data_IF_188639893597
#
_entry.id   IF_188639893597
#
_cell.length_a   1.000
_cell.length_b   1.000
_cell.length_c   1.000
_cell.angle_alpha   90.00
_cell.angle_beta   90.00
_cell.angle_gamma   90.00
#
_symmetry.space_group_name_H-M   'P 1'
#
loop_
_entity.id
_entity.type
_entity.pdbx_description
1 polymer ?
#
# COMPACT_ATOMS: atom_id res chain seq x y z
N UNK A 1 -9.74 -0.84 4.89
CA UNK A 1 -10.19 -1.19 3.69
C UNK A 1 -11.57 -0.35 3.69
N UNK A 2 -11.55 -0.01 2.70
CA UNK A 2 -12.93 1.07 2.01
C UNK A 2 -13.88 0.03 1.23
N UNK A 3 -14.75 0.18 2.10
CA UNK A 3 -16.18 -0.43 0.86
C UNK A 3 -15.86 -0.30 -0.68
N UNK A 4 -15.90 -1.18 -1.14
CA UNK A 4 -16.10 -1.17 -2.61
C UNK A 4 -17.23 -0.28 -3.26
N UNK A 5 -17.14 -0.11 -3.90
CA UNK A 5 -18.29 1.16 -4.73
C UNK A 5 -19.38 -0.03 -5.23
N UNK A 6 -20.86 -0.51 -4.99
CA UNK A 6 -21.23 -1.78 -5.74
C UNK A 6 -22.02 -1.15 -6.88
N UNK A 7 -21.49 -1.65 -8.09
CA UNK A 7 -22.43 -1.29 -9.07
C UNK A 7 -23.62 -1.55 -9.26
N UNK A 8 -24.66 -1.15 -10.09
CA UNK A 8 -26.16 -1.39 -9.94
C UNK A 8 -26.80 -1.20 -11.15
N UNK A 9 -27.67 -2.24 -11.83
CA UNK A 9 -27.91 -1.76 -13.00
C UNK A 9 -28.90 -0.50 -13.65
N UNK A 10 -28.70 0.30 -13.98
CA UNK A 10 -29.37 1.41 -14.65
C UNK A 10 -31.04 1.03 -14.54
N UNK A 11 -31.97 2.41 -14.38
CA UNK A 11 -33.24 2.00 -14.53
C UNK A 11 -33.37 2.09 -16.26
N UNK A 12 -34.11 0.81 -16.22
CA UNK A 12 -34.51 0.98 -18.56
C UNK A 12 -35.15 2.87 -18.65
N UNK A 13 -35.88 3.26 -17.87
CA UNK A 13 -36.86 4.23 -18.02
C UNK A 13 -35.56 5.65 -17.96
N UNK A 14 -34.73 5.04 -17.44
CA UNK A 14 -33.62 6.43 -17.74
C UNK A 14 -32.61 6.60 -19.43
N UNK A 15 -33.29 5.70 -19.81
CA UNK A 15 -32.21 5.40 -21.52
C UNK A 15 -33.66 6.09 -22.52
N UNK A 16 -33.13 6.86 -23.18
CA UNK A 16 -33.99 7.25 -24.40
C UNK A 16 -34.91 6.17 -25.08
N UNK A 17 -35.63 6.34 -25.34
CA UNK A 17 -37.30 5.29 -25.99
C UNK A 17 -36.28 4.73 -26.98
N UNK A 18 -35.74 5.35 -27.75
CA UNK A 18 -35.09 4.88 -29.00
C UNK A 18 -33.82 3.34 -28.74
N UNK A 19 -33.24 3.24 -27.16
CA UNK A 19 -32.11 3.03 -26.44
C UNK A 19 -32.69 1.99 -25.81
N UNK A 20 -33.89 2.01 -25.68
CA UNK A 20 -34.19 0.64 -24.60
C UNK A 20 -34.44 -0.19 -25.37
N UNK A 21 -34.65 -0.14 -26.35
CA UNK A 21 -34.57 -1.56 -27.40
C UNK A 21 -33.56 -2.32 -27.50
N UNK A 22 -32.43 -1.39 -27.29
CA UNK A 22 -31.38 -2.29 -27.13
C UNK A 22 -30.86 -3.14 -25.98
N UNK A 23 -31.20 -2.27 -24.51
CA UNK A 23 -30.81 -2.47 -23.63
C UNK A 23 -31.42 -3.69 -22.54
N UNK A 24 -33.05 -3.40 -22.94
CA UNK A 24 -34.03 -4.28 -22.13
C UNK A 24 -33.85 -5.59 -21.97
N UNK A 25 -34.42 -6.77 -20.79
CA UNK A 25 -34.07 -7.45 -20.76
C UNK A 25 -34.57 -8.14 -21.98
N UNK A 26 -36.04 -8.01 -22.51
CA UNK A 26 -36.65 -8.52 -23.62
C UNK A 26 -36.00 -8.08 -25.04
N UNK A 27 -35.11 -7.01 -24.97
CA UNK A 27 -33.81 -7.20 -26.52
C UNK A 27 -33.72 -8.40 -27.01
N UNK A 28 -33.78 -8.43 -28.36
CA UNK A 28 -33.12 -9.33 -29.24
C UNK A 28 -31.89 -9.64 -29.20
N UNK A 29 -31.20 -10.95 -29.07
CA UNK A 29 -29.48 -11.03 -28.77
C UNK A 29 -28.65 -10.03 -30.38
N UNK A 30 -29.18 -9.59 -30.71
CA UNK A 30 -28.49 -9.06 -32.21
C UNK A 30 -28.33 -7.79 -32.34
N UNK A 31 -29.79 -7.08 -31.43
CA UNK A 31 -29.72 -5.57 -31.32
C UNK A 31 -28.93 -5.69 -30.32
N UNK A 32 -29.16 -6.67 -28.84
CA UNK A 32 -27.69 -6.19 -27.83
C UNK A 32 -26.46 -6.28 -28.04
N UNK A 33 -26.40 -7.19 -29.18
CA UNK A 33 -24.77 -7.25 -29.30
C UNK A 33 -24.13 -5.94 -30.10
N UNK A 34 -25.09 -5.86 -31.36
CA UNK A 34 -24.68 -4.15 -31.98
C UNK A 34 -24.30 -2.93 -30.95
N UNK A 35 -25.17 -3.17 -29.62
CA UNK A 35 -25.25 -2.09 -28.47
C UNK A 35 -24.12 -2.62 -28.12
N UNK A 36 -23.52 -3.62 -27.41
CA UNK A 36 -22.43 -4.01 -27.20
C UNK A 36 -21.04 -3.44 -27.68
N UNK A 37 -21.07 -3.82 -29.05
CA UNK A 37 -20.00 -3.66 -29.95
C UNK A 37 -19.91 -1.10 -30.11
N UNK A 38 -20.86 -0.78 -29.51
CA UNK A 38 -20.60 0.43 -29.69
C UNK A 38 -21.28 0.92 -31.41
N UNK A 39 -22.03 0.22 -31.75
CA UNK A 39 -22.52 0.22 -33.41
C UNK A 39 -23.74 1.34 -33.13
N UNK A 40 -24.39 1.57 -31.66
CA UNK A 40 -25.63 1.53 -31.71
C UNK A 40 -25.69 3.21 -32.12
N UNK A 41 -26.51 3.73 -33.06
CA UNK A 41 -26.17 5.23 -33.53
C UNK A 41 -26.87 6.00 -31.88
N UNK A 42 -26.49 6.71 -30.97
CA UNK A 42 -26.63 7.79 -29.83
C UNK A 42 -25.19 8.87 -29.56
N UNK A 43 -25.56 9.62 -29.13
CA UNK A 43 -24.68 10.86 -28.46
C UNK A 43 -23.42 9.91 -27.44
N UNK A 44 -22.13 10.42 -27.27
CA UNK A 44 -21.43 9.49 -26.52
C UNK A 44 -22.06 9.31 -25.32
N UNK A 45 -22.40 10.56 -24.43
CA UNK A 45 -23.07 10.17 -22.96
C UNK A 45 -23.69 9.36 -22.76
N UNK A 46 -24.66 9.39 -23.90
CA UNK A 46 -26.15 8.23 -24.07
C UNK A 46 -25.31 6.49 -24.02
N UNK A 47 -24.16 6.63 -24.93
CA UNK A 47 -23.52 5.06 -25.66
C UNK A 47 -22.35 4.56 -24.34
N UNK A 48 -22.16 5.39 -23.64
CA UNK A 48 -21.35 5.13 -22.29
C UNK A 48 -22.40 4.70 -21.29
N UNK A 49 -23.49 5.19 -21.40
CA UNK A 49 -24.54 4.39 -20.02
C UNK A 49 -25.15 2.71 -20.74
N UNK A 50 -25.23 3.07 -22.30
CA UNK A 50 -25.64 1.59 -22.86
C UNK A 50 -24.75 0.81 -22.68
N UNK A 51 -23.00 0.79 -22.69
CA UNK A 51 -22.48 0.02 -22.69
C UNK A 51 -22.49 -0.66 -21.28
N UNK A 52 -22.17 0.46 -20.31
CA UNK A 52 -22.80 0.29 -18.85
C UNK A 52 -23.77 -1.24 -18.85
N UNK A 53 -24.76 -0.54 -19.15
CA UNK A 53 -25.94 -1.65 -18.91
C UNK A 53 -25.69 -2.85 -19.53
N UNK A 54 -25.46 -2.75 -20.28
CA UNK A 54 -24.93 -4.29 -21.00
C UNK A 54 -23.70 -4.90 -20.39
N UNK A 55 -23.07 -4.58 -19.78
CA UNK A 55 -21.52 -5.19 -18.72
C UNK A 55 -22.10 -6.27 -17.99
N UNK A 56 -23.30 -6.14 -17.13
CA UNK A 56 -24.00 -7.15 -16.50
C UNK A 56 -24.24 -7.92 -17.19
N UNK A 57 -24.46 -8.03 -18.11
CA UNK A 57 -24.73 -9.74 -19.14
C UNK A 57 -23.34 -10.30 -18.89
N UNK A 58 -22.83 -11.37 -18.72
CA UNK A 58 -21.73 -12.12 -18.64
C UNK A 58 -21.34 -12.49 -20.37
N UNK A 59 -22.72 -12.60 -21.14
CA UNK A 59 -22.39 -13.16 -22.79
C UNK A 59 -21.84 -11.83 -22.94
N UNK A 60 -22.09 -10.36 -22.53
CA UNK A 60 -21.45 -9.38 -23.90
C UNK A 60 -20.52 -8.49 -23.05
N UNK A 61 -20.14 -9.11 -21.71
CA UNK A 61 -19.01 -7.94 -21.14
C UNK A 61 -17.68 -7.77 -21.56
N UNK A 62 -17.08 -9.02 -22.12
CA UNK A 62 -15.67 -8.27 -23.36
C UNK A 62 -16.16 -8.08 -24.48
N UNK A 63 -17.27 -7.74 -25.20
CA UNK A 63 -17.43 -6.87 -26.19
C UNK A 63 -17.92 -5.51 -25.18
N UNK A 64 -18.58 -5.60 -24.88
CA UNK A 64 -18.71 -3.98 -24.20
C UNK A 64 -17.25 -3.38 -23.57
N UNK A 65 -16.27 -4.20 -22.58
CA UNK A 65 -15.26 -4.25 -21.98
C UNK A 65 -14.23 -3.53 -23.78
N UNK A 66 -14.58 -4.25 -24.64
CA UNK A 66 -13.70 -4.04 -25.96
C UNK A 66 -13.82 -2.67 -26.82
N UNK A 67 -15.45 -2.19 -26.53
CA UNK A 67 -15.97 -1.11 -27.27
C UNK A 67 -15.75 -0.01 -26.13
N UNK A 68 -16.16 0.03 -25.26
CA UNK A 68 -15.20 1.29 -24.33
C UNK A 68 -13.50 1.30 -24.33
N UNK A 69 -12.87 0.66 -24.35
CA UNK A 69 -11.55 0.19 -23.96
C UNK A 69 -11.14 1.12 -25.82
N UNK A 70 -11.56 0.68 -26.58
CA UNK A 70 -10.98 1.02 -28.10
C UNK A 70 -12.07 2.85 -28.34
N UNK A 71 -13.14 3.72 -27.47
CA UNK A 71 -13.15 4.43 -27.60
C UNK A 71 -12.18 5.88 -27.03
N UNK A 72 -12.47 6.45 -28.33
CA UNK A 72 -11.16 7.58 -28.30
C UNK A 72 -11.38 8.60 -27.08
N UNK A 73 -10.39 9.12 -26.46
CA UNK A 73 -10.44 10.06 -25.43
C UNK A 73 -10.87 11.71 -25.92
N UNK A 74 -11.14 11.68 -27.31
CA UNK A 74 -11.61 13.40 -27.92
C UNK A 74 -13.30 12.64 -27.68
N UNK A 75 -13.73 11.98 -27.87
CA UNK A 75 -15.17 10.80 -27.95
C UNK A 75 -15.61 11.10 -26.34
N UNK A 76 -14.69 10.03 -25.53
CA UNK A 76 -15.03 9.90 -24.01
C UNK A 76 -14.70 11.31 -23.22
N UNK A 77 -14.06 11.69 -23.34
CA UNK A 77 -14.17 13.16 -22.48
C UNK A 77 -15.16 14.11 -22.45
N UNK A 78 -15.66 14.44 -23.40
CA UNK A 78 -16.94 14.85 -23.74
C UNK A 78 -18.34 14.85 -22.97
N UNK A 79 -17.98 13.35 -23.28
CA UNK A 79 -19.60 12.45 -22.41
C UNK A 79 -19.50 12.42 -20.88
N UNK A 80 -18.18 12.73 -20.45
CA UNK A 80 -17.68 13.01 -19.00
C UNK A 80 -17.73 13.74 -18.73
N UNK A 81 -18.39 15.28 -19.14
CA UNK A 81 -18.45 16.82 -18.85
C UNK A 81 -19.85 16.59 -18.73
N UNK A 82 -20.22 15.81 -18.94
CA UNK A 82 -22.03 16.01 -18.90
C UNK A 82 -22.46 15.29 -17.59
N UNK A 83 -23.36 15.48 -16.71
CA UNK A 83 -23.18 14.69 -15.49
C UNK A 83 -23.91 12.82 -15.92
N UNK A 84 -23.19 12.11 -15.22
CA UNK A 84 -23.47 10.91 -15.62
C UNK A 84 -23.75 9.78 -14.16
N UNK A 85 -24.30 9.16 -14.61
CA UNK A 85 -24.55 8.23 -12.99
C UNK A 85 -22.88 7.44 -12.56
N UNK A 86 -23.14 7.52 -10.68
CA UNK A 86 -22.10 7.33 -10.34
C UNK A 86 -21.14 5.42 -10.66
N UNK A 87 -22.00 4.73 -11.21
CA UNK A 87 -21.75 3.13 -11.47
C UNK A 87 -21.18 3.36 -12.95
N UNK A 88 -21.44 4.02 -13.78
CA UNK A 88 -21.23 4.18 -15.00
C UNK A 88 -19.64 4.92 -15.31
N UNK A 89 -19.28 6.08 -13.79
CA UNK A 89 -18.17 6.75 -13.80
C UNK A 89 -17.29 6.15 -12.96
N UNK A 90 -17.47 5.24 -12.45
CA UNK A 90 -16.62 4.18 -10.90
C UNK A 90 -16.15 2.92 -12.28
N UNK A 91 -17.35 2.49 -13.42
CA UNK A 91 -16.93 1.65 -14.15
C UNK A 91 -15.73 1.95 -15.13
N UNK A 92 -15.92 3.18 -15.75
CA UNK A 92 -15.04 3.77 -16.93
C UNK A 92 -13.50 4.04 -15.69
N UNK A 93 -13.56 4.25 -14.64
CA UNK A 93 -12.74 4.86 -13.92
C UNK A 93 -11.56 3.55 -13.82
N UNK A 94 -12.34 2.28 -13.84
CA UNK A 94 -11.59 1.41 -13.64
C UNK A 94 -10.87 0.65 -15.30
N UNK A 95 -11.65 1.06 -16.40
CA UNK A 95 -10.95 -0.04 -17.71
C UNK A 95 -10.42 1.68 -18.09
N UNK A 96 -10.81 2.68 -17.67
CA UNK A 96 -9.75 3.78 -18.62
C UNK A 96 -8.82 4.58 -17.55
N UNK A 97 -7.81 4.07 -17.80
CA UNK A 97 -6.51 5.15 -16.86
C UNK A 97 -5.70 5.83 -17.49
N UNK A 98 -6.27 6.58 -18.54
CA UNK A 98 -5.74 7.68 -19.46
C UNK A 98 -6.03 8.91 -18.42
N UNK A 99 -5.14 9.86 -17.96
CA UNK A 99 -4.65 11.36 -16.90
C UNK A 99 -6.25 11.70 -17.57
N UNK A 100 -6.37 12.18 -18.82
CA UNK A 100 -7.88 13.36 -19.36
C UNK A 100 -8.97 12.50 -18.49
N UNK A 101 -9.29 11.18 -19.05
CA UNK A 101 -10.22 9.77 -18.77
C UNK A 101 -10.49 10.32 -17.73
N UNK A 102 -9.31 10.11 -16.24
CA UNK A 102 -9.51 9.99 -15.10
C UNK A 102 -10.08 11.55 -14.41
N UNK A 103 -9.02 12.82 -15.19
CA UNK A 103 -9.84 14.08 -14.44
C UNK A 103 -10.77 14.40 -14.99
N UNK A 104 -11.93 14.18 -15.85
CA UNK A 104 -12.81 14.12 -16.28
C UNK A 104 -13.71 13.45 -15.41
N UNK A 105 -13.45 12.30 -14.83
CA UNK A 105 -14.17 11.50 -13.94
C UNK A 105 -13.76 12.16 -13.05
N UNK A 106 -13.33 12.40 -12.40
CA UNK A 106 -13.01 13.33 -10.64
C UNK A 106 -13.52 14.70 -10.92
N UNK A 107 -13.83 15.53 -11.90
CA UNK A 107 -14.62 16.91 -11.96
C UNK A 107 -16.10 16.48 -12.35
N UNK A 108 -16.75 15.36 -12.44
CA UNK A 108 -18.28 14.95 -12.73
C UNK A 108 -18.61 14.87 -11.08
N UNK A 109 -19.86 15.71 -11.51
CA UNK A 109 -20.26 15.88 -10.17
C UNK A 109 -21.43 14.14 -9.48
N UNK A 110 -21.42 13.70 -10.35
CA UNK A 110 -22.33 12.65 -10.25
C UNK A 110 -20.68 11.55 -10.08
N UNK A 111 -19.81 11.82 -9.48
CA UNK A 111 -18.72 10.89 -9.26
C UNK A 111 -19.04 10.46 -7.59
N UNK A 112 -18.90 9.48 -6.97
CA UNK A 112 -19.14 8.85 -6.11
C UNK A 112 -17.64 8.89 -5.23
N UNK A 113 -17.64 9.49 -3.76
CA UNK A 113 -16.47 9.39 -2.87
C UNK A 113 -16.28 8.52 -2.48
N UNK A 114 -16.30 7.03 -2.81
CA UNK A 114 -15.49 5.77 -2.91
C UNK A 114 -14.47 5.50 -4.42
N UNK A 115 -15.32 6.04 -5.33
CA UNK A 115 -14.72 6.50 -6.30
C UNK A 115 -12.95 7.05 -6.74
N UNK A 116 -13.39 8.30 -5.92
CA UNK A 116 -12.68 9.25 -5.91
C UNK A 116 -11.35 9.11 -4.95
N UNK A 117 -11.75 7.94 -3.65
CA UNK A 117 -10.77 7.57 -3.26
C UNK A 117 -9.74 6.47 -3.41
N UNK A 118 -10.41 5.36 -4.56
CA UNK A 118 -9.89 4.57 -5.38
C UNK A 118 -8.66 5.44 -6.95
N UNK A 119 -9.33 6.24 -7.16
CA UNK A 119 -8.95 7.03 -7.82
C UNK A 119 -7.67 7.83 -7.45
N UNK A 120 -7.19 8.46 -5.85
CA UNK A 120 -6.86 8.92 -6.05
C UNK A 120 -4.97 8.19 -5.14
N UNK A 121 -5.52 6.49 -5.05
CA UNK A 121 -4.32 6.22 -4.95
C UNK A 121 -3.92 5.66 -5.94
N UNK A 122 -3.80 5.82 -7.28
CA UNK A 122 -3.33 5.39 -8.54
C UNK A 122 -3.11 6.32 -9.38
N UNK A 123 -3.66 7.65 -9.38
CA UNK A 123 -4.12 8.72 -10.44
C UNK A 123 -2.68 9.47 -10.63
N UNK A 124 -2.09 10.50 -11.35
CA UNK A 124 -0.99 10.79 -12.23
C UNK A 124 -0.81 12.17 -11.09
N UNK A 125 0.12 12.81 -11.02
CA UNK A 125 0.46 13.81 -10.26
C UNK A 125 -0.53 15.36 -10.13
N UNK A 126 -0.82 15.46 -11.42
CA UNK A 126 -2.00 16.36 -12.17
C UNK A 126 -3.13 15.86 -11.44
N UNK A 127 -3.53 14.71 -11.71
CA UNK A 127 -4.78 14.23 -11.34
C UNK A 127 -5.02 14.53 -9.87
N UNK A 128 -3.86 14.07 -9.03
CA UNK A 128 -4.09 14.47 -7.82
C UNK A 128 -4.30 15.80 -7.24
N UNK A 129 -3.42 16.73 -8.04
CA UNK A 129 -3.69 18.35 -7.67
C UNK A 129 -5.13 18.49 -8.20
N UNK A 130 -5.79 17.98 -9.33
CA UNK A 130 -7.37 18.40 -9.39
C UNK A 130 -8.39 17.56 -7.95
N UNK A 131 -8.09 16.41 -7.94
CA UNK A 131 -8.42 15.58 -6.56
C UNK A 131 -8.71 17.19 -5.63
N UNK A 132 -7.43 17.01 -4.79
CA UNK A 132 -6.83 18.04 -3.57
C UNK A 132 -7.67 19.17 -3.62
N UNK A 133 -7.98 19.77 -5.28
CA UNK A 133 -8.71 21.17 -4.94
C UNK A 133 -9.87 20.88 -4.61
N UNK A 134 -10.73 19.76 -4.65
CA UNK A 134 -11.74 19.86 -4.07
C UNK A 134 -12.23 19.55 -2.77
N UNK A 135 -11.81 21.02 -1.59
CA UNK A 135 -11.60 21.04 -0.69
C UNK A 135 -12.80 20.55 0.37
N UNK A 136 -13.97 20.75 -0.57
CA UNK A 136 -15.65 20.45 0.20
C UNK A 136 -15.56 18.72 0.07
N UNK A 137 -15.09 18.27 -1.18
CA UNK A 137 -15.18 16.39 -0.89
C UNK A 137 -14.07 15.98 -0.09
N UNK A 138 -12.70 16.73 -0.17
CA UNK A 138 -11.93 15.91 0.95
C UNK A 138 -12.52 16.37 2.30
N UNK A 139 -12.96 17.24 2.79
CA UNK A 139 -13.39 17.46 4.15
C UNK A 139 -14.29 16.29 4.44
N UNK A 140 -15.17 16.03 3.51
CA UNK A 140 -16.24 14.68 4.06
C UNK A 140 -15.82 13.55 3.55
N UNK A 141 -14.41 13.29 2.96
CA UNK A 141 -14.33 11.97 2.97
C UNK A 141 -12.79 11.89 2.84
N UNK A 142 -12.14 12.38 4.69
CA UNK A 142 -10.73 12.11 4.82
C UNK A 142 -9.82 10.76 4.10
N UNK A 143 -10.46 9.60 3.49
CA UNK A 143 -10.21 8.52 2.92
C UNK A 143 -9.28 9.25 1.66
N UNK A 144 -9.54 9.90 1.12
CA UNK A 144 -9.44 10.77 -0.04
C UNK A 144 -7.66 11.65 0.06
N UNK A 145 -7.67 12.12 1.56
CA UNK A 145 -6.33 12.39 1.72
C UNK A 145 -5.35 11.18 2.02
N UNK A 146 -5.93 10.49 2.70
CA UNK A 146 -4.98 9.13 3.09
C UNK A 146 -4.60 8.42 1.51
N UNK A 147 -5.22 8.39 0.65
CA UNK A 147 -4.83 7.60 -0.81
C UNK A 147 -3.99 8.63 -1.35
N UNK A 148 -4.07 9.66 -1.28
CA UNK A 148 -3.05 10.57 -2.06
C UNK A 148 -1.90 10.62 -1.16
N UNK A 149 -2.06 10.43 0.00
CA UNK A 149 -0.95 10.58 0.94
C UNK A 149 -0.17 9.25 0.85
N UNK A 150 -0.86 7.99 0.59
CA UNK A 150 0.02 7.07 0.29
C UNK A 150 0.33 6.65 -1.66
N UNK A 151 -0.19 7.70 -2.28
CA UNK A 151 0.51 7.67 -3.98
C UNK A 151 1.49 8.26 -4.11
N UNK A 152 2.06 7.44 -4.64
CA UNK A 152 4.09 7.93 -4.56
C UNK A 152 3.81 8.74 -5.83
N UNK A 153 2.44 9.25 -6.57
CA UNK A 153 2.80 10.38 -7.85
C UNK A 153 1.99 11.73 -6.78
N UNK A 154 1.71 11.77 -5.88
CA UNK A 154 0.91 13.16 -5.52
C UNK A 154 2.27 13.99 -5.06
N UNK A 155 2.54 15.09 -5.00
CA UNK A 155 3.11 15.92 -4.90
C UNK A 155 3.29 15.98 -3.12
N UNK A 156 4.10 16.43 -2.54
CA UNK A 156 4.97 16.32 -1.15
C UNK A 156 3.95 17.88 -0.70
N UNK A 157 3.74 18.67 -1.24
CA UNK A 157 3.52 20.55 -1.45
C UNK A 157 1.99 20.14 -0.94
N UNK A 158 1.10 19.08 -2.27
CA UNK A 158 -0.15 19.25 -1.90
C UNK A 158 -0.51 18.34 -1.14
N UNK A 159 0.07 17.13 -0.19
CA UNK A 159 -0.62 16.05 0.48
C UNK A 159 -0.12 17.07 1.90
N UNK A 160 1.05 18.08 1.68
CA UNK A 160 0.86 18.94 2.98
C UNK A 160 -0.25 20.13 3.11
N UNK A 161 -0.30 20.38 2.10
CA UNK A 161 -1.52 21.50 2.08
C UNK A 161 -3.25 20.68 2.76
N UNK A 162 -3.19 19.46 2.18
CA UNK A 162 -4.34 18.76 2.55
C UNK A 162 -4.28 18.50 4.09
N UNK A 163 -3.45 18.25 4.78
CA UNK A 163 -2.63 17.62 6.04
C UNK A 163 -3.24 18.92 7.03
N UNK A 164 -2.40 19.84 6.66
CA UNK A 164 -2.86 21.30 7.49
C UNK A 164 -4.16 21.29 7.13
N UNK A 165 -5.23 21.56 6.04
CA UNK A 165 -6.51 21.21 5.84
C UNK A 165 -7.53 20.72 6.84
N UNK A 166 -6.86 19.68 7.01
CA UNK A 166 -7.47 18.40 7.62
C UNK A 166 -7.29 18.69 9.39
N UNK A 167 -6.33 19.05 9.81
CA UNK A 167 -6.00 19.81 11.05
C UNK A 167 -6.51 20.86 11.07
N UNK A 168 -7.23 21.76 10.78
CA UNK A 168 -8.02 23.01 10.75
C UNK A 168 -9.17 22.79 11.08
N UNK A 169 -9.59 21.94 10.58
CA UNK A 169 -11.09 21.02 10.43
C UNK A 169 -11.44 20.16 11.03
N UNK A 170 -10.16 19.59 11.99
CA UNK A 170 -10.61 18.57 13.07
C UNK A 170 -10.56 17.31 12.47
N UNK A 171 -10.43 17.06 11.32
CA UNK A 171 -10.35 15.88 10.60
C UNK A 171 -9.59 14.75 11.33
N UNK A 172 -10.17 13.89 11.34
CA UNK A 172 -8.78 12.63 11.53
C UNK A 172 -8.74 11.66 10.60
N UNK A 173 -7.38 11.58 10.68
CA UNK A 173 -7.15 10.23 9.39
C UNK A 173 -6.61 9.09 10.02
N UNK A 174 -7.68 8.31 10.38
CA UNK A 174 -7.61 7.30 10.69
C UNK A 174 -6.98 5.86 10.38
N UNK A 175 -6.66 6.35 9.07
CA UNK A 175 -5.88 5.27 7.88
C UNK A 175 -4.35 5.16 7.86
N UNK A 176 -4.13 6.08 8.34
CA UNK A 176 -2.63 6.10 8.61
C UNK A 176 -2.19 6.78 9.75
N UNK A 177 -1.73 5.12 10.62
CA UNK A 177 -1.67 5.31 11.77
C UNK A 177 -0.04 6.16 12.09
N UNK A 178 0.86 6.17 11.51
CA UNK A 178 2.25 6.82 11.48
C UNK A 178 1.79 7.83 11.56
N UNK A 179 1.34 8.53 10.78
CA UNK A 179 1.08 10.30 10.61
C UNK A 179 0.32 10.54 11.87
N UNK A 180 -0.91 9.65 12.02
CA UNK A 180 -1.66 10.52 12.96
C UNK A 180 -0.98 10.42 14.52
N UNK A 181 -0.29 9.57 14.44
CA UNK A 181 0.99 8.86 15.90
C UNK A 181 1.57 10.75 15.85
N UNK A 182 2.32 11.08 14.61
CA UNK A 182 2.75 11.96 14.42
C UNK A 182 2.43 13.74 14.57
N UNK A 183 0.84 13.53 14.24
CA UNK A 183 0.00 14.61 14.24
C UNK A 183 -0.40 15.14 15.68
N UNK A 184 -0.44 13.82 16.26
CA UNK A 184 -0.94 13.83 17.73
C UNK A 184 0.21 14.11 18.15
N UNK A 185 1.50 13.99 18.30
CA UNK A 185 2.67 14.23 18.99
C UNK A 185 3.08 15.91 19.22
N UNK A 186 2.56 16.65 18.07
CA UNK A 186 2.48 18.19 18.08
C UNK A 186 3.92 18.17 17.63
N UNK A 187 4.95 17.27 17.05
CA UNK A 187 5.82 17.43 16.71
C UNK A 187 6.23 17.96 15.25
N UNK A 188 6.65 19.02 14.85
CA UNK A 188 6.10 19.83 13.55
C UNK A 188 7.06 18.95 12.62
N UNK A 189 6.17 18.61 11.90
CA UNK A 189 6.24 18.05 10.59
C UNK A 189 6.52 18.74 9.11
N UNK A 190 6.71 19.86 8.92
CA UNK A 190 7.35 21.20 8.49
C UNK A 190 8.50 21.55 8.71
N UNK A 191 9.46 21.06 9.78
CA UNK A 191 10.16 21.58 10.11
C UNK A 191 11.27 21.58 9.38
N UNK A 192 11.69 23.19 8.62
CA UNK A 192 12.59 24.00 7.82
C UNK A 192 13.95 23.10 7.18
N UNK A 193 14.17 22.27 5.99
CA UNK A 193 14.86 21.26 6.00
C UNK A 193 14.09 20.43 5.27
N UNK A 194 15.20 19.27 4.56
CA UNK A 194 14.57 18.20 3.88
C UNK A 194 14.73 18.06 2.82
N UNK A 195 14.58 17.15 1.57
CA UNK A 195 14.34 17.48 -0.12
C UNK A 195 13.45 18.59 -0.37
N UNK A 196 13.61 18.92 -1.48
CA UNK A 196 12.71 20.04 -2.14
C UNK A 196 11.64 18.98 -2.54
N UNK A 197 10.71 19.71 -3.10
CA UNK A 197 9.14 18.78 -3.71
C UNK A 197 9.90 17.89 -4.69
N UNK A 198 10.30 18.36 -5.98
CA UNK A 198 11.16 17.49 -7.31
C UNK A 198 11.78 16.32 -6.77
N UNK A 199 13.11 16.86 -5.83
CA UNK A 199 13.90 15.96 -5.53
C UNK A 199 13.43 14.97 -4.96
N UNK A 200 12.06 15.37 -3.94
CA UNK A 200 11.61 13.80 -2.72
C UNK A 200 10.56 13.27 -4.21
N UNK A 201 10.14 13.46 -5.06
CA UNK A 201 9.63 13.04 -6.04
C UNK A 201 10.53 12.07 -6.96
N UNK A 202 11.35 12.61 -7.21
CA UNK A 202 12.20 11.83 -8.09
C UNK A 202 12.82 10.32 -7.15
N UNK A 203 12.91 10.62 -5.66
CA UNK A 203 13.20 9.43 -4.86
C UNK A 203 12.00 8.05 -5.18
N UNK A 204 10.68 8.96 -4.80
CA UNK A 204 9.41 8.52 -4.49
C UNK A 204 9.34 6.83 -5.82
N UNK A 205 9.31 8.07 -7.03
CA UNK A 205 10.00 7.27 -8.44
C UNK A 205 10.95 5.72 -8.54
N UNK A 206 12.00 6.30 -8.08
CA UNK A 206 12.92 5.28 -7.73
C UNK A 206 12.39 4.44 -7.10
N UNK A 207 12.05 4.18 -5.46
CA UNK A 207 11.41 3.66 -5.18
C UNK A 207 10.11 2.71 -5.37
N UNK A 208 9.48 3.27 -6.49
CA UNK A 208 8.54 2.81 -7.17
C UNK A 208 8.49 1.70 -8.17
N UNK A 209 10.08 2.28 -9.02
CA UNK A 209 10.54 0.98 -10.12
C UNK A 209 11.41 0.20 -9.19
N UNK A 210 11.76 0.28 -7.65
CA UNK A 210 12.45 -0.52 -7.41
C UNK A 210 11.09 -1.80 -6.92
N UNK A 211 10.42 -1.55 -6.32
CA UNK A 211 8.84 -2.16 -5.77
C UNK A 211 8.28 -2.56 -7.17
N UNK A 212 8.10 -2.42 -8.03
CA UNK A 212 7.63 -2.79 -9.07
C UNK A 212 8.52 -3.82 -9.82
N UNK A 213 9.79 -3.74 -9.48
CA UNK A 213 10.75 -5.00 -9.94
C UNK A 213 11.18 -6.07 -8.72
N UNK A 214 10.93 -5.51 -7.59
CA UNK A 214 10.39 -6.88 -6.80
C UNK A 214 9.15 -7.69 -6.75
N UNK A 215 8.20 -7.08 -6.95
CA UNK A 215 6.82 -7.38 -7.00
C UNK A 215 6.83 -8.79 -8.85
N UNK A 216 7.79 -7.83 -9.49
CA UNK A 216 7.74 -8.85 -10.99
C UNK A 216 8.79 -10.24 -10.37
N UNK A 217 9.57 -9.73 -9.52
CA UNK A 217 10.27 -11.07 -9.25
C UNK A 217 9.50 -12.39 -8.50
N UNK A 218 9.22 -11.81 -7.54
CA UNK A 218 8.34 -12.32 -6.73
C UNK A 218 6.94 -13.65 -7.54
N UNK A 219 6.66 -12.57 -8.61
CA UNK A 219 5.26 -13.38 -9.52
C UNK A 219 6.37 -14.12 -10.20
N UNK A 220 7.57 -13.90 -10.42
CA UNK A 220 8.33 -15.05 -11.21
C UNK A 220 8.28 -16.30 -10.19
N UNK A 221 8.27 -16.17 -8.87
CA UNK A 221 8.86 -17.25 -8.14
C UNK A 221 7.85 -18.09 -7.99
N UNK A 222 6.46 -18.04 -8.49
CA UNK A 222 5.40 -18.54 -8.17
C UNK A 222 5.38 -19.42 -9.62
N UNK A 223 5.66 -18.94 -10.93
CA UNK A 223 6.21 -19.96 -11.69
C UNK A 223 6.24 -21.70 -11.52
N UNK A 224 5.76 -22.31 -11.76
CA UNK A 224 5.86 -23.80 -11.70
C UNK A 224 6.77 -24.75 -12.59
N UNK A 225 7.03 -23.79 -13.73
CA UNK A 225 8.27 -24.19 -14.53
C UNK A 225 9.61 -24.17 -13.82
N UNK A 226 10.29 -23.50 -13.03
CA UNK A 226 10.86 -22.90 -12.52
C UNK A 226 11.82 -24.42 -11.49
N UNK A 227 12.74 -24.46 -11.89
CA UNK A 227 14.08 -25.64 -11.29
C UNK A 227 14.12 -25.40 -10.38
N UNK A 228 14.69 -26.52 -9.28
CA UNK A 228 14.76 -26.35 -8.06
C UNK A 228 15.60 -25.24 -7.36
N UNK A 229 16.55 -25.12 -8.48
CA UNK A 229 18.25 -24.38 -8.22
C UNK A 229 17.68 -22.60 -8.46
N UNK A 230 16.99 -22.72 -9.90
CA UNK A 230 16.28 -21.07 -9.97
C UNK A 230 15.80 -20.43 -9.06
N UNK A 231 14.51 -21.30 -8.47
CA UNK A 231 13.94 -21.07 -7.51
C UNK A 231 14.54 -20.46 -6.12
N UNK A 232 16.02 -21.75 -6.02
CA UNK A 232 16.85 -20.85 -4.40
C UNK A 232 17.66 -20.02 -5.13
N UNK A 233 17.67 -19.07 -6.14
CA UNK A 233 18.64 -18.45 -6.37
C UNK A 233 17.62 -17.03 -6.37
N UNK A 234 16.29 -17.08 -7.23
CA UNK A 234 15.61 -16.07 -6.28
C UNK A 234 14.96 -16.38 -5.49
N UNK A 235 14.57 -16.97 -4.91
CA UNK A 235 14.54 -16.71 -3.10
C UNK A 235 15.60 -16.16 -2.72
N UNK A 236 16.90 -16.09 -2.54
CA UNK A 236 18.07 -15.69 -2.49
C UNK A 236 18.39 -14.19 -2.47
N UNK A 237 18.02 -13.88 -3.70
CA UNK A 237 18.16 -12.37 -4.37
C UNK A 237 17.00 -11.81 -4.02
N UNK A 238 15.45 -12.36 -3.77
CA UNK A 238 14.62 -11.47 -3.05
C UNK A 238 14.83 -11.35 -1.73
N UNK A 239 15.03 -12.28 -0.94
CA UNK A 239 15.58 -12.79 0.33
C UNK A 239 16.35 -11.24 0.80
N UNK A 240 17.26 -10.91 -0.26
CA UNK A 240 18.63 -10.04 1.06
C UNK A 240 19.28 -11.01 1.00
N UNK A 241 19.91 -12.73 0.64
CA UNK A 241 20.07 -14.02 1.75
C UNK A 241 21.43 -13.25 1.82
N UNK A 242 21.65 -13.46 3.73
CA UNK A 242 22.22 -13.51 4.52
C UNK A 242 23.60 -12.47 4.38
N UNK A 243 23.55 -11.40 3.93
CA UNK A 243 24.73 -10.23 3.24
C UNK A 243 25.07 -9.97 4.90
N UNK A 244 26.43 -10.44 4.99
CA UNK A 244 27.20 -10.10 6.33
C UNK A 244 26.92 -8.63 6.79
N UNK A 245 26.75 -8.09 7.95
CA UNK A 245 26.32 -6.89 8.87
C UNK A 245 27.30 -5.94 7.75
N UNK A 246 28.72 -6.22 7.82
CA UNK A 246 29.90 -5.31 7.35
C UNK A 246 29.54 -5.16 5.74
N UNK A 247 29.01 -5.96 4.84
CA UNK A 247 29.06 -5.50 3.65
C UNK A 247 27.77 -5.02 3.37
N UNK A 248 26.64 -5.08 4.18
CA UNK A 248 25.21 -4.36 4.09
C UNK A 248 26.00 -2.57 4.67
N UNK A 249 26.46 -2.80 5.40
CA UNK A 249 26.97 -1.87 6.17
C UNK A 249 27.75 -0.77 5.04
N UNK A 250 28.68 -1.69 4.61
CA UNK A 250 29.32 -0.35 3.59
C UNK A 250 28.85 -0.04 2.35
N UNK A 251 27.77 -1.12 1.51
CA UNK A 251 26.93 -0.93 0.67
C UNK A 251 25.89 0.36 1.99
N UNK A 252 25.81 0.61 2.72
CA UNK A 252 25.00 1.61 3.45
C UNK A 252 25.62 2.32 3.11
N UNK A 253 27.05 3.16 3.87
CA UNK A 253 27.60 4.09 3.75
C UNK A 253 27.98 4.45 2.49
N UNK A 254 28.08 3.81 1.49
CA UNK A 254 28.18 4.03 -0.21
C UNK A 254 26.87 4.19 -0.60
N UNK A 255 25.68 3.83 -0.34
CA UNK A 255 24.80 4.03 -1.15
C UNK A 255 24.02 5.57 -1.34
N UNK A 256 23.12 6.08 -2.29
CA UNK A 256 22.73 7.49 -2.70
C UNK A 256 21.41 7.24 -2.08
N UNK A 257 20.87 6.16 -1.80
CA UNK A 257 19.59 5.69 -1.11
C UNK A 257 19.62 6.26 0.70
N UNK A 258 20.86 5.82 1.63
CA UNK A 258 20.81 5.84 2.94
C UNK A 258 20.93 7.48 3.22
N UNK A 259 22.02 8.36 1.72
CA UNK A 259 22.60 9.06 1.99
C UNK A 259 21.44 10.39 1.54
N UNK A 260 20.17 10.12 0.78
CA UNK A 260 18.82 10.62 0.32
C UNK A 260 17.94 10.79 1.73
N UNK A 261 18.07 9.59 2.02
CA UNK A 261 17.24 9.86 3.66
C UNK A 261 17.17 10.14 4.65
N UNK A 262 19.03 10.50 4.86
CA UNK A 262 19.39 11.30 5.94
C UNK A 262 19.07 12.94 5.64
N UNK A 263 19.02 13.34 4.41
CA UNK A 263 18.54 14.39 3.83
C UNK A 263 17.13 15.14 4.34
N UNK A 264 16.33 13.98 4.26
CA UNK A 264 14.90 14.21 4.35
C UNK A 264 14.50 14.50 5.57
N UNK A 265 13.34 15.25 5.70
CA UNK A 265 13.17 15.55 7.11
C UNK A 265 11.94 14.66 7.74
N UNK A 266 11.31 14.83 8.58
CA UNK A 266 10.30 13.76 8.84
C UNK A 266 9.15 14.02 8.36
N UNK A 267 8.37 14.37 8.31
CA UNK A 267 7.03 14.05 7.17
C UNK A 267 7.04 13.07 5.95
N UNK A 268 8.28 13.44 5.31
CA UNK A 268 9.28 12.59 4.11
C UNK A 268 9.93 11.46 4.37
N UNK A 269 10.04 11.33 5.47
CA UNK A 269 10.09 9.59 6.31
C UNK A 269 9.37 8.88 6.52
N UNK A 270 8.68 9.48 7.00
CA UNK A 270 6.86 9.13 7.77
C UNK A 270 6.15 8.48 6.49
N UNK A 271 6.30 9.49 5.46
CA UNK A 271 5.45 8.76 4.22
C UNK A 271 6.39 8.47 3.50
N UNK A 272 7.94 7.86 3.47
CA UNK A 272 8.63 7.03 2.52
C UNK A 272 8.57 5.64 3.48
N UNK A 273 8.05 5.45 4.71
CA UNK A 273 8.11 4.37 5.44
C UNK A 273 6.66 3.86 5.10
N UNK A 274 5.46 4.56 4.66
CA UNK A 274 4.15 4.09 3.82
C UNK A 274 4.78 3.60 2.39
N UNK A 275 5.08 4.16 1.46
CA UNK A 275 5.33 4.12 0.04
C UNK A 275 6.42 3.25 -0.25
N UNK A 276 7.40 3.70 0.36
CA UNK A 276 8.99 3.08 0.25
C UNK A 276 9.15 1.25 -0.24
N UNK A 277 10.19 1.13 -0.87
CA UNK A 277 10.34 -0.25 -0.99
C UNK A 277 11.19 -0.66 0.29
N UNK A 278 11.25 -2.42 -0.10
CA UNK A 278 11.54 -3.00 1.25
C UNK A 278 12.69 -2.38 1.54
N UNK A 279 14.21 -2.17 1.06
CA UNK A 279 15.29 -1.39 1.15
C UNK A 279 14.83 -0.43 1.80
N UNK A 280 14.26 0.62 1.27
CA UNK A 280 14.44 1.74 2.18
C UNK A 280 13.33 1.75 3.40
N UNK A 281 12.12 0.90 3.52
CA UNK A 281 11.89 0.57 4.76
C UNK A 281 13.02 0.06 5.90
N UNK A 282 13.28 -0.72 5.46
CA UNK A 282 14.42 -1.97 6.23
C UNK A 282 15.95 -1.13 6.73
N UNK A 283 15.96 0.50 6.08
CA UNK A 283 16.66 1.73 6.45
C UNK A 283 16.08 2.46 7.67
N UNK A 284 14.82 2.40 7.79
CA UNK A 284 13.80 3.72 8.09
C UNK A 284 13.54 2.93 9.60
N UNK A 285 13.39 1.49 9.76
CA UNK A 285 13.03 1.18 10.93
C UNK A 285 14.80 1.25 11.94
N UNK A 286 15.33 1.31 11.28
CA UNK A 286 16.85 2.07 12.16
C UNK A 286 16.84 3.70 13.02
N UNK A 287 15.97 4.12 12.15
CA UNK A 287 16.05 5.50 13.02
C UNK A 287 16.08 5.57 13.94
N UNK A 288 16.43 6.89 14.54
CA UNK A 288 16.36 7.42 15.61
C UNK A 288 15.00 8.34 16.17
N UNK A 289 14.45 8.46 15.34
CA UNK A 289 12.94 8.66 15.75
C UNK A 289 11.75 8.00 15.95
N UNK A 290 11.39 8.26 16.97
CA UNK A 290 10.53 6.75 17.10
C UNK A 290 8.93 6.73 16.08
N UNK A 291 8.70 8.04 15.42
CA UNK A 291 7.25 8.03 14.55
C UNK A 291 7.68 7.36 13.36
N UNK A 292 9.34 7.57 12.98
CA UNK A 292 9.68 7.13 11.27
C UNK A 292 9.73 5.58 11.70
N UNK A 293 11.00 4.82 12.99
CA UNK A 293 10.93 3.59 13.10
C UNK A 293 9.67 2.64 13.14
N UNK A 294 8.82 3.41 13.90
CA UNK A 294 7.13 2.74 14.10
C UNK A 294 6.38 3.06 12.95
N UNK A 295 6.69 4.32 12.23
CA UNK A 295 5.75 3.82 10.60
C UNK A 295 6.36 2.62 9.89
N UNK A 296 7.93 2.87 9.83
CA UNK A 296 8.34 1.89 8.72
C UNK A 296 8.01 0.15 9.73
N UNK A 297 8.30 -0.06 10.81
CA UNK A 297 7.71 -1.44 11.41
C UNK A 297 6.15 -1.86 10.93
N UNK A 298 5.14 -1.10 10.38
CA UNK A 298 3.93 -0.78 10.53
C UNK A 298 3.89 -1.32 8.75
N UNK A 299 4.66 -0.97 7.84
CA UNK A 299 4.44 -1.52 6.68
C UNK A 299 4.14 -2.75 6.91
N UNK A 300 3.21 -3.39 5.28
CA UNK A 300 3.10 -4.27 5.31
C UNK A 300 4.37 -5.25 4.09
N UNK A 301 5.31 -4.12 3.61
CA UNK A 301 6.47 -5.00 2.70
C UNK A 301 7.57 -6.02 3.54
N UNK A 302 7.42 -5.92 5.07
CA UNK A 302 8.50 -6.21 5.83
C UNK A 302 8.17 -8.08 5.60
N UNK A 303 8.88 -8.77 5.40
CA UNK A 303 9.11 -10.20 5.82
C UNK A 303 9.34 -11.04 6.94
N UNK A 304 9.35 -11.69 7.19
CA UNK A 304 9.48 -12.88 7.90
C UNK A 304 11.40 -12.91 8.19
N UNK A 305 11.95 -13.02 7.24
CA UNK A 305 13.50 -12.85 6.84
C UNK A 305 13.91 -11.68 7.58
N UNK A 306 13.19 -10.79 6.96
CA UNK A 306 13.87 -9.30 7.54
C UNK A 306 13.59 -9.16 9.17
N UNK A 307 12.22 -9.56 9.27
CA UNK A 307 11.58 -9.19 11.14
C UNK A 307 12.78 -10.19 11.80
N UNK A 308 13.42 -11.03 11.44
CA UNK A 308 14.15 -12.41 12.19
C UNK A 308 15.50 -11.54 12.09
N UNK A 309 15.62 -10.66 10.78
CA UNK A 309 17.46 -10.11 10.77
C UNK A 309 17.24 -8.95 12.02
N UNK A 310 15.93 -8.06 12.21
CA UNK A 310 15.95 -6.96 12.99
C UNK A 310 15.71 -7.11 14.44
N UNK A 311 14.86 -8.43 15.07
CA UNK A 311 15.10 -9.20 16.09
C UNK A 311 16.60 -9.83 16.69
N UNK A 312 17.32 -10.18 15.80
CA UNK A 312 18.58 -10.24 15.97
C UNK A 312 19.22 -9.32 16.35
N UNK A 313 19.27 -8.14 16.38
CA UNK A 313 20.43 -7.01 16.02
C UNK A 313 20.11 -6.07 17.43
N UNK A 314 21.21 -6.00 17.53
CA UNK A 314 21.04 -5.22 18.89
C UNK A 314 20.60 -3.85 19.23
N UNK A 315 21.29 -3.23 17.95
CA UNK A 315 20.92 -1.66 17.45
C UNK A 315 19.65 -0.96 17.30
N UNK A 316 18.58 -2.02 16.94
CA UNK A 316 17.31 -1.61 16.84
C UNK A 316 16.55 -1.00 17.92
N UNK A 317 16.34 0.23 17.72
CA UNK A 317 15.12 1.10 18.63
C UNK A 317 14.13 0.10 19.37
N UNK A 318 14.41 0.17 21.08
CA UNK A 318 13.44 -0.78 21.79
C UNK A 318 11.85 -1.09 21.41
N UNK A 319 11.25 0.10 20.85
CA UNK A 319 10.02 0.58 20.65
C UNK A 319 9.40 -0.57 19.73
N UNK A 320 10.50 -0.92 18.55
CA UNK A 320 10.53 -1.90 17.42
C UNK A 320 10.51 -2.94 18.10
N UNK A 321 11.42 -3.50 18.70
CA UNK A 321 11.38 -5.07 19.60
C UNK A 321 9.97 -5.60 20.11
N UNK A 322 9.73 -4.37 20.86
CA UNK A 322 8.10 -4.71 21.36
C UNK A 322 7.30 -4.74 20.71
N UNK A 323 6.99 -4.38 19.59
CA UNK A 323 5.93 -4.11 18.64
C UNK A 323 5.95 -5.57 18.09
N UNK A 324 7.44 -5.99 17.65
CA UNK A 324 7.44 -7.05 16.91
C UNK A 324 6.74 -8.82 18.13
N UNK A 325 7.70 -8.31 19.22
CA UNK A 325 7.22 -9.20 20.16
C UNK A 325 5.47 -9.30 20.09
N UNK A 326 4.64 -8.40 20.46
CA UNK A 326 3.38 -8.20 20.76
C UNK A 326 2.86 -8.91 19.30
N UNK A 327 2.91 -8.82 18.15
CA UNK A 327 2.32 -9.20 16.90
C UNK A 327 2.76 -10.75 16.82
N UNK A 328 1.71 -11.39 16.91
CA UNK A 328 0.95 -12.49 16.82
C UNK A 328 1.79 -13.70 15.59
N UNK A 329 1.30 -12.48 14.72
CA UNK A 329 2.08 -12.53 13.00
C UNK A 329 3.23 -13.24 13.05
N UNK A 330 3.94 -12.20 13.84
CA UNK A 330 5.80 -12.50 13.82
C UNK A 330 5.81 -13.59 14.35
N UNK A 331 5.67 -13.69 15.84
CA UNK A 331 6.04 -14.87 16.95
C UNK A 331 5.21 -15.95 16.51
N UNK A 332 4.52 -16.14 15.64
CA UNK A 332 4.55 -17.27 14.87
C UNK A 332 5.59 -18.04 14.11
N UNK A 333 6.22 -17.63 13.85
CA UNK A 333 7.52 -17.94 13.00
C UNK A 333 8.55 -18.07 14.54
N UNK A 334 8.69 -19.66 14.22
CA UNK A 334 9.63 -19.66 15.28
C UNK A 334 11.38 -19.91 15.51
N UNK A 335 11.89 -19.14 14.04
CA UNK A 335 13.26 -18.36 14.37
C UNK A 335 13.18 -16.91 14.50
N UNK A 336 11.77 -16.32 14.31
CA UNK A 336 11.92 -14.91 15.04
C UNK A 336 11.59 -14.74 16.32
N UNK A 337 10.73 -16.00 16.92
CA UNK A 337 10.81 -16.21 18.27
C UNK A 337 12.24 -16.31 19.49
N UNK A 338 13.02 -17.13 18.47
CA UNK A 338 14.17 -17.59 19.11
C UNK A 338 14.91 -16.32 19.25
N UNK A 339 15.37 -15.72 17.91
CA UNK A 339 15.58 -14.12 17.60
C UNK A 339 15.34 -13.02 18.83
N UNK A 340 14.36 -13.08 19.37
CA UNK A 340 13.62 -12.26 20.62
C UNK A 340 14.09 -12.99 21.75
N UNK A 341 14.21 -14.06 22.13
CA UNK A 341 14.63 -14.54 23.07
C UNK A 341 16.17 -14.04 23.29
N UNK A 342 16.49 -14.38 22.59
CA UNK A 342 18.31 -13.89 22.28
C UNK A 342 17.97 -12.43 22.62
N UNK A 343 17.62 -11.86 22.35
CA UNK A 343 17.77 -10.01 22.45
C UNK A 343 17.48 -9.28 23.67
N UNK A 344 18.37 -8.58 24.38
CA UNK A 344 18.60 -8.08 25.49
C UNK A 344 16.95 -6.82 25.67
N UNK A 345 16.69 -6.38 24.70
CA UNK A 345 15.61 -5.27 24.36
C UNK A 345 14.06 -5.80 24.42
N UNK A 346 14.12 -7.36 24.44
CA UNK A 346 12.71 -7.81 24.43
C UNK A 346 12.40 -7.67 25.90
N UNK A 347 10.91 -7.02 26.22
CA UNK A 347 10.55 -7.72 27.52
C UNK A 347 10.35 -8.83 27.85
N UNK A 348 10.85 -8.68 29.38
CA UNK A 348 10.93 -10.09 30.34
C UNK A 348 9.36 -10.65 29.81
N UNK A 349 8.48 -10.38 29.97
CA UNK A 349 6.86 -11.27 30.22
C UNK A 349 6.63 -12.03 28.69
N UNK A 350 7.27 -11.30 27.47
CA UNK A 350 6.84 -12.07 26.44
C UNK A 350 8.19 -13.12 26.60
N UNK A 351 9.28 -13.03 26.85
CA UNK A 351 10.54 -13.70 27.00
C UNK A 351 9.96 -14.88 27.26
N UNK A 352 9.38 -15.02 29.03
CA UNK A 352 8.55 -15.77 29.31
C UNK A 352 7.49 -16.52 29.18
N UNK A 353 7.01 -16.30 28.00
CA UNK A 353 5.78 -16.86 27.03
C UNK A 353 6.40 -17.69 26.12
N UNK A 354 7.68 -17.05 25.78
CA UNK A 354 8.29 -17.58 24.44
C UNK A 354 9.30 -18.71 24.86
N UNK A 355 9.71 -18.90 26.14
CA UNK A 355 10.58 -19.58 27.05
C UNK A 355 10.40 -21.45 26.73
N UNK A 356 8.81 -21.47 26.73
CA UNK A 356 7.99 -22.60 26.57
C UNK A 356 7.83 -23.59 25.61
N UNK A 357 8.11 -22.43 24.00
CA UNK A 357 7.79 -22.98 23.31
C UNK A 357 9.18 -23.36 22.50
N UNK A 358 10.17 -23.12 22.72
CA UNK A 358 11.60 -23.07 22.20
C UNK A 358 12.17 -24.63 22.37
N UNK A 359 12.98 -25.10 21.56
CA UNK A 359 13.67 -26.46 21.90
C UNK A 359 14.72 -26.60 22.60
N UNK A 360 14.88 -27.78 22.88
CA UNK A 360 15.88 -28.18 23.88
C UNK A 360 17.53 -27.40 23.46
N UNK A 361 17.97 -27.67 21.87
CA UNK A 361 18.94 -26.98 21.73
C UNK A 361 18.78 -25.05 22.30
N UNK A 362 18.38 -24.40 21.77
CA UNK A 362 17.97 -23.20 22.10
C UNK A 362 17.70 -22.95 23.27
N UNK A 363 17.02 -23.57 23.90
CA UNK A 363 17.16 -23.10 25.47
C UNK A 363 19.07 -23.70 26.06
N UNK A 364 19.58 -24.63 25.73
CA UNK A 364 20.74 -24.35 25.85
C UNK A 364 21.83 -23.65 25.56
N UNK A 365 21.55 -22.76 24.68
CA UNK A 365 22.12 -21.78 23.82
C UNK A 365 21.85 -20.28 24.45
N UNK A 366 21.07 -20.22 24.88
CA UNK A 366 20.46 -19.15 26.11
C UNK A 366 20.74 -19.32 27.37
N UNK A 367 21.12 -20.30 28.05
CA UNK A 367 21.81 -20.39 29.25
C UNK A 367 23.09 -19.86 29.08
N UNK A 368 24.04 -20.28 27.77
CA UNK A 368 25.67 -19.48 27.62
C UNK A 368 25.19 -18.14 27.10
N UNK A 369 24.11 -17.70 26.44
CA UNK A 369 24.30 -16.22 26.20
C UNK A 369 24.05 -15.19 27.05
N UNK A 370 25.62 -14.72 27.40
CA UNK A 370 25.70 -13.09 28.14
C UNK A 370 25.11 -12.37 28.10
N UNK A 371 24.38 -12.01 26.89
CA UNK A 371 23.55 -10.98 26.26
C UNK A 371 21.86 -11.01 27.16
N UNK A 372 21.71 -12.26 27.79
CA UNK A 372 19.85 -12.39 28.09
C UNK A 372 20.25 -11.82 29.52
N UNK A 373 18.97 -11.68 30.17
CA UNK A 373 18.99 -11.07 32.02
C UNK A 373 19.18 -12.79 32.32
N UNK A 374 20.31 -12.60 33.70
CA UNK A 374 20.22 -14.06 34.84
C UNK A 374 18.72 -14.34 35.02
N UNK A 375 17.31 -13.75 35.09
CA UNK A 375 16.31 -14.45 35.31
C UNK A 375 16.06 -15.44 34.02
N UNK A 376 16.37 -14.61 32.90
CA UNK A 376 15.62 -15.84 31.68
C UNK A 376 16.77 -16.74 31.58
N UNK A 377 18.24 -16.61 31.96
CA UNK A 377 19.05 -17.95 31.85
C UNK A 377 18.92 -19.07 32.97
N UNK A 378 18.14 -18.28 34.40
CA UNK A 378 17.70 -19.28 35.29
C UNK A 378 16.75 -19.90 35.06
N UNK A 379 15.25 -19.90 33.91
CA UNK A 379 14.52 -20.32 33.82
C UNK A 379 14.69 -21.23 32.61
N UNK A 380 15.28 -20.92 31.67
CA UNK A 380 15.85 -22.02 30.44
C UNK A 380 16.63 -22.93 31.09
N UNK A 381 17.89 -23.01 32.27
CA UNK A 381 18.33 -23.69 32.64
C UNK A 381 16.98 -24.94 33.53
N UNK A 382 16.63 -24.33 34.50
CA UNK A 382 15.29 -24.89 34.64
C UNK A 382 14.47 -25.98 34.03
N UNK A 383 13.89 -25.40 32.76
CA UNK A 383 12.92 -26.14 31.32
C UNK A 383 14.10 -26.86 30.79
N UNK A 384 15.83 -26.89 30.81
CA UNK A 384 16.06 -28.16 29.90
C UNK A 384 16.35 -28.84 31.23
N UNK A 385 16.58 -28.57 32.18
CA UNK A 385 16.82 -29.84 33.80
C UNK A 385 15.31 -30.83 33.66
N UNK A 386 14.53 -29.84 33.83
CA UNK A 386 13.05 -30.76 33.72
C UNK A 386 12.57 -31.62 32.50
N UNK A 387 13.00 -31.24 31.26
CA UNK A 387 13.17 -31.78 29.72
C UNK A 387 14.17 -33.22 29.74
N UNK A 388 15.33 -33.09 30.25
CA UNK A 388 16.45 -34.03 30.35
C UNK A 388 16.80 -34.95 31.20
N UNK A 389 15.69 -34.54 32.41
CA UNK A 389 15.39 -35.64 33.08
C UNK A 389 14.37 -36.52 32.87
N UNK A 390 14.14 -37.01 31.31
CA UNK A 390 12.72 -37.34 31.62
C UNK A 390 13.71 -38.84 30.25
#
# INVERSE_FOLDING_TARGET
MSEEFERQPLAIESFAPNLRMHVGPQAPAPMKMMAARGMVPAPPEQLVRVLYQLHFDAALAQAVADALGGMPEAVLVPALQTEQPAGVLDWIAELRQEAAVMQAVVLNKGTDDRTVVQLAGQASADVCDVIANNQVRVLRTPGIIEALYTNSHARMATVDKLIDLAQRNGVELGGLPGLAEALRSGEALDAEGGLDDAAFAGVLEKERVRTRGEEEMLSKLDDPSLTRSERERLQREIGGGDEDEEVVEERRRKGSLFSQIGQMNLAQKIRLSSVGSREAINILVRDSNKLVHMAAIRSPRLRPADIRQLASNKSIPEGVIKYIAMNRDWTRHYDVMVSLTMNPKTPLSDVMSFLNHLRTKDLRDLTRNRNVSHQVQRMAKSLVNKRGGR
#
